data_IF_985432626306
#
_entry.id   IF_985432626306
#
_cell.length_a   1.000
_cell.length_b   1.000
_cell.length_c   1.000
_cell.angle_alpha   90.00
_cell.angle_beta   90.00
_cell.angle_gamma   90.00
#
_symmetry.space_group_name_H-M   'P 1'
#
loop_
_entity.id
_entity.type
_entity.pdbx_description
1 polymer ?
#
# COMPACT_ATOMS: atom_id res chain seq x y z
N UNK A 1 -28.63 -18.43 -1.58
CA UNK A 1 -27.58 -17.66 -1.67
C UNK A 1 -28.12 -16.21 -1.55
N UNK A 2 -28.16 -15.51 -0.52
CA UNK A 2 -28.31 -13.77 -0.79
C UNK A 2 -27.69 -13.48 -1.08
N UNK A 3 -27.85 -12.88 -2.64
CA UNK A 3 -27.06 -11.90 -3.44
C UNK A 3 -27.09 -10.34 -2.17
N UNK A 4 -26.06 -10.41 -1.67
CA UNK A 4 -25.66 -8.79 -1.00
C UNK A 4 -25.58 -7.77 -1.50
N UNK A 5 -26.77 -6.87 -1.58
CA UNK A 5 -26.58 -5.26 -1.99
C UNK A 5 -25.47 -4.81 -2.05
N UNK A 6 -24.35 -5.08 -1.20
CA UNK A 6 -23.02 -4.12 -1.19
C UNK A 6 -22.24 -4.96 -2.51
N UNK A 7 -21.82 -6.28 -2.78
CA UNK A 7 -21.61 -7.25 -3.91
C UNK A 7 -22.15 -6.89 -5.29
N UNK A 8 -23.35 -6.28 -5.32
CA UNK A 8 -24.17 -5.79 -6.73
C UNK A 8 -23.65 -4.77 -6.97
N UNK A 9 -23.39 -3.77 -6.01
CA UNK A 9 -22.74 -2.05 -6.36
C UNK A 9 -21.75 -2.18 -7.20
N UNK A 10 -21.82 -2.41 -8.79
CA UNK A 10 -21.16 -2.21 -9.18
C UNK A 10 -20.52 -0.73 -9.36
N UNK A 11 -19.42 -0.22 -9.02
CA UNK A 11 -18.44 0.83 -9.21
C UNK A 11 -17.51 0.73 -10.52
N UNK A 12 -18.53 1.42 -11.31
CA UNK A 12 -18.48 1.44 -13.01
C UNK A 12 -16.89 1.99 -12.83
N UNK A 13 -16.08 1.57 -12.72
CA UNK A 13 -14.57 2.51 -13.26
C UNK A 13 -14.59 2.17 -14.86
N UNK A 14 -14.99 3.16 -15.30
CA UNK A 14 -15.07 3.49 -16.79
C UNK A 14 -13.45 3.12 -16.80
N UNK A 15 -12.84 3.14 -18.23
CA UNK A 15 -11.19 3.19 -18.72
C UNK A 15 -10.69 4.24 -18.01
N UNK A 16 -11.37 5.18 -18.08
CA UNK A 16 -10.58 6.44 -18.30
C UNK A 16 -10.50 6.98 -16.38
N UNK A 17 -11.76 6.25 -15.84
CA UNK A 17 -11.45 6.28 -14.58
C UNK A 17 -10.75 5.39 -13.68
N UNK A 18 -10.20 4.48 -14.05
CA UNK A 18 -9.11 3.19 -14.01
C UNK A 18 -7.89 4.18 -14.13
N UNK A 19 -7.01 4.88 -15.24
CA UNK A 19 -6.41 5.38 -15.32
C UNK A 19 -6.27 6.78 -14.94
N UNK A 20 -7.09 7.41 -13.93
CA UNK A 20 -7.22 8.19 -13.40
C UNK A 20 -6.27 7.71 -11.84
N UNK A 21 -7.62 6.66 -11.28
CA UNK A 21 -6.96 6.10 -10.17
C UNK A 21 -5.45 5.57 -10.34
N UNK A 22 -5.05 5.08 -11.17
CA UNK A 22 -3.59 4.73 -11.24
C UNK A 22 -2.11 5.75 -11.17
N UNK A 23 -2.95 6.52 -12.22
CA UNK A 23 -1.90 8.25 -12.36
C UNK A 23 -2.10 8.44 -11.05
N UNK A 24 -3.40 8.73 -10.22
CA UNK A 24 -3.10 9.17 -8.72
C UNK A 24 -2.27 8.72 -7.72
N UNK A 25 -2.47 7.13 -7.75
CA UNK A 25 -1.81 6.45 -7.06
C UNK A 25 0.05 6.23 -7.12
N UNK A 26 0.32 6.41 -8.51
CA UNK A 26 1.82 6.57 -8.74
C UNK A 26 1.98 8.06 -8.34
N UNK A 27 1.38 9.12 -8.59
CA UNK A 27 1.79 10.66 -8.12
C UNK A 27 1.78 10.28 -6.28
N UNK A 28 0.67 9.41 -5.78
CA UNK A 28 1.09 10.01 -4.60
C UNK A 28 2.56 8.88 -3.86
N UNK A 29 2.69 7.94 -4.36
CA UNK A 29 3.74 7.17 -4.46
C UNK A 29 4.93 7.64 -4.67
N UNK A 30 5.22 8.29 -6.13
CA UNK A 30 6.40 8.93 -6.21
C UNK A 30 6.50 10.62 -5.05
N UNK A 31 5.42 11.25 -4.64
CA UNK A 31 5.30 11.96 -4.03
C UNK A 31 6.29 11.73 -2.54
N UNK A 32 6.00 10.39 -2.11
CA UNK A 32 6.50 9.85 -0.94
C UNK A 32 7.54 9.39 -0.91
N UNK A 33 8.04 8.92 -2.16
CA UNK A 33 9.48 8.54 -2.65
C UNK A 33 11.01 9.91 -2.34
N UNK A 34 10.15 10.82 -2.80
CA UNK A 34 10.69 12.29 -2.82
C UNK A 34 11.33 12.62 -1.56
N UNK A 35 11.04 12.09 -0.59
CA UNK A 35 11.55 12.30 1.02
C UNK A 35 12.42 11.26 1.74
N UNK A 36 12.51 10.22 0.46
CA UNK A 36 13.23 8.93 0.60
C UNK A 36 14.41 8.72 0.61
N UNK A 37 15.62 8.53 1.29
CA UNK A 37 16.88 8.97 1.00
C UNK A 37 17.84 7.41 0.39
N UNK A 38 18.94 7.45 -0.14
CA UNK A 38 19.88 6.51 0.07
C UNK A 38 20.38 5.60 1.12
N UNK A 39 20.85 7.30 2.03
CA UNK A 39 21.16 7.13 3.27
C UNK A 39 20.29 6.23 4.37
N UNK A 40 19.09 5.92 4.01
CA UNK A 40 17.94 5.45 5.08
C UNK A 40 18.01 4.35 4.52
N UNK A 41 18.47 3.52 3.29
CA UNK A 41 19.52 2.01 3.47
C UNK A 41 20.43 1.66 4.16
N UNK A 42 21.45 2.62 4.37
CA UNK A 42 22.31 2.32 5.04
C UNK A 42 22.22 2.01 6.49
N UNK A 43 20.66 2.87 6.96
CA UNK A 43 20.51 2.27 8.59
C UNK A 43 20.09 0.50 8.72
N UNK A 44 19.92 0.41 7.31
CA UNK A 44 19.61 -1.45 7.71
C UNK A 44 20.08 -2.01 8.42
N UNK A 45 21.85 -2.08 8.05
CA UNK A 45 23.42 -2.54 8.30
C UNK A 45 23.59 -1.94 9.47
N UNK A 46 23.19 -0.71 9.95
CA UNK A 46 23.42 -0.15 11.63
C UNK A 46 22.24 -1.12 12.58
N UNK A 47 21.29 -1.67 12.06
CA UNK A 47 20.46 -2.25 12.90
C UNK A 47 19.01 -3.19 12.41
N UNK A 48 19.76 -4.23 12.22
CA UNK A 48 19.42 -5.10 11.20
C UNK A 48 18.05 -5.91 11.92
N UNK A 49 18.10 -6.01 13.53
CA UNK A 49 16.94 -6.65 14.51
C UNK A 49 15.67 -5.75 14.09
N UNK A 50 16.41 -4.05 14.24
CA UNK A 50 14.81 -3.36 14.72
C UNK A 50 14.01 -3.20 12.88
N UNK A 51 14.29 -3.78 12.23
CA UNK A 51 13.72 -3.25 10.75
C UNK A 51 13.54 -4.59 10.51
N UNK A 52 14.02 -6.18 11.19
CA UNK A 52 13.56 -7.22 10.97
C UNK A 52 12.23 -7.62 11.61
N UNK A 53 12.08 -6.56 12.94
CA UNK A 53 10.70 -6.94 13.39
C UNK A 53 9.83 -6.13 13.27
N UNK A 54 10.51 -4.53 12.65
CA UNK A 54 9.35 -4.23 12.27
C UNK A 54 8.51 -4.43 10.59
N UNK A 55 9.71 -5.37 9.65
CA UNK A 55 9.05 -6.14 8.47
C UNK A 55 8.09 -7.25 8.83
N UNK A 56 8.26 -8.35 9.92
CA UNK A 56 7.61 -9.00 10.20
C UNK A 56 6.71 -9.02 10.96
N UNK A 57 6.76 -7.65 11.79
CA UNK A 57 5.11 -7.12 12.11
C UNK A 57 4.10 -6.47 11.08
N UNK A 58 4.86 -5.73 10.25
CA UNK A 58 4.37 -5.67 9.13
C UNK A 58 3.67 -6.37 8.03
N UNK A 59 4.10 -7.42 7.65
CA UNK A 59 3.87 -8.80 6.57
C UNK A 59 3.62 -9.91 6.96
N UNK A 60 3.50 -10.17 8.65
CA UNK A 60 3.26 -11.27 9.34
C UNK A 60 2.12 -10.97 10.04
N UNK A 61 2.61 -10.19 11.17
CA UNK A 61 1.89 -10.20 12.51
C UNK A 61 0.53 -9.23 12.06
N UNK A 62 0.49 -8.25 11.38
CA UNK A 62 -0.59 -7.36 10.94
C UNK A 62 -1.52 -8.14 10.16
N UNK A 63 -1.33 -8.82 9.12
CA UNK A 63 -2.43 -10.06 8.18
C UNK A 63 -2.66 -10.65 8.87
N UNK A 64 -1.76 -11.62 9.76
CA UNK A 64 -2.08 -12.65 10.70
C UNK A 64 -3.72 -11.89 12.01
N UNK A 65 -3.48 -10.75 12.21
CA UNK A 65 -4.23 -10.30 13.25
C UNK A 65 -5.45 -9.81 12.64
N UNK A 66 -5.56 -9.15 10.67
CA UNK A 66 -6.64 -9.57 10.12
C UNK A 66 -7.01 -10.43 10.20
N UNK A 67 -6.32 -11.34 9.35
CA UNK A 67 -7.49 -12.55 9.53
C UNK A 67 -8.04 -13.20 10.76
N UNK A 68 -7.62 -13.33 11.82
CA UNK A 68 -8.35 -13.51 13.19
C UNK A 68 -8.89 -12.50 12.99
N UNK A 69 -9.37 -11.27 13.23
CA UNK A 69 -10.51 -10.61 13.00
C UNK A 69 -11.53 -10.71 12.10
N UNK A 70 -11.17 -11.45 11.06
CA UNK A 70 -11.77 -12.12 9.90
C UNK A 70 -12.50 -12.70 10.22
N UNK A 71 -12.47 -14.30 10.83
CA UNK A 71 -12.85 -15.36 11.26
C UNK A 71 -13.94 -14.90 12.73
N UNK A 72 -13.51 -13.68 13.21
CA UNK A 72 -14.49 -13.56 14.57
C UNK A 72 -15.19 -12.76 14.17
N UNK A 73 -15.36 -11.82 12.87
CA UNK A 73 -16.55 -10.86 12.45
C UNK A 73 -17.66 -11.54 11.38
N UNK A 74 -16.63 -12.52 10.98
CA UNK A 74 -17.66 -13.16 9.61
C UNK A 74 -18.33 -12.35 8.33
N UNK A 75 -17.10 -11.44 8.03
CA UNK A 75 -17.72 -10.30 7.04
C UNK A 75 -18.13 -11.15 5.57
N UNK A 76 -18.78 -10.39 4.75
CA UNK A 76 -18.84 -10.55 3.21
C UNK A 76 -17.10 -10.84 2.63
N UNK A 77 -17.50 -11.60 1.69
CA UNK A 77 -16.58 -12.27 0.93
C UNK A 77 -15.50 -11.21 0.46
N UNK A 78 -16.29 -10.19 -0.44
CA UNK A 78 -15.60 -8.91 -0.62
C UNK A 78 -14.82 -7.54 0.20
N UNK A 79 -15.62 -8.07 1.49
CA UNK A 79 -15.21 -6.94 2.57
C UNK A 79 -13.57 -7.62 2.58
N UNK A 80 -14.10 -9.04 3.58
CA UNK A 80 -12.39 -10.11 3.75
C UNK A 80 -11.78 -9.70 2.90
N UNK A 81 -11.55 -9.53 1.74
CA UNK A 81 -10.77 -9.17 0.60
C UNK A 81 -9.95 -8.08 0.70
N UNK A 82 -10.81 -7.25 0.75
CA UNK A 82 -10.24 -5.54 0.87
C UNK A 82 -9.74 -5.57 2.12
N UNK A 83 -9.76 -6.27 3.60
CA UNK A 83 -9.35 -6.10 4.57
C UNK A 83 -8.08 -6.43 4.51
N UNK A 84 -7.84 -8.04 4.08
CA UNK A 84 -6.54 -8.56 3.85
C UNK A 84 -5.22 -7.64 2.88
N UNK A 85 -6.29 -7.56 1.63
CA UNK A 85 -5.73 -6.46 0.86
C UNK A 85 -4.73 -5.42 1.20
N UNK A 86 -5.71 -4.66 2.54
CA UNK A 86 -5.20 -3.45 2.69
C UNK A 86 -4.36 -3.75 3.98
N UNK A 87 -4.03 -4.96 4.90
CA UNK A 87 -3.20 -5.48 5.70
C UNK A 87 -1.92 -5.69 4.91
N UNK A 88 -1.56 -6.71 4.01
CA UNK A 88 -0.81 -6.96 2.90
C UNK A 88 -0.02 -5.58 2.44
N UNK A 89 -0.43 -4.22 2.57
CA UNK A 89 -0.12 -3.47 1.80
C UNK A 89 1.28 -2.60 2.92
N UNK A 90 2.01 -1.66 2.27
CA UNK A 90 3.32 -1.38 3.09
C UNK A 90 2.81 0.23 3.96
N UNK A 91 3.44 0.31 5.12
CA UNK A 91 2.82 1.41 5.22
C UNK A 91 3.63 2.84 4.96
N UNK A 92 2.96 3.71 4.98
CA UNK A 92 2.78 5.17 4.26
C UNK A 92 3.63 6.30 5.30
N UNK A 93 4.20 7.26 4.42
CA UNK A 93 5.14 8.48 5.26
C UNK A 93 3.86 9.33 6.39
N UNK A 94 2.68 8.76 6.53
CA UNK A 94 2.10 9.48 7.71
C UNK A 94 2.52 8.78 9.10
N UNK A 95 2.87 7.37 8.84
CA UNK A 95 3.77 6.57 10.00
C UNK A 95 4.76 7.58 10.93
N UNK A 96 5.48 7.79 9.97
CA UNK A 96 7.23 8.80 9.65
C UNK A 96 6.71 10.12 10.70
N UNK A 97 5.66 10.47 10.10
CA UNK A 97 5.32 12.09 11.07
C UNK A 97 5.03 11.65 12.67
N UNK A 98 3.94 10.29 12.71
CA UNK A 98 3.05 10.13 13.75
C UNK A 98 4.41 9.52 14.76
N UNK A 99 5.73 8.95 14.26
CA UNK A 99 6.42 8.47 15.00
C UNK A 99 7.50 9.97 15.92
N UNK A 100 7.41 10.44 14.80
CA UNK A 100 7.97 11.88 14.90
C UNK A 100 7.51 12.68 16.38
N UNK A 101 5.97 12.70 16.40
CA UNK A 101 5.32 13.28 16.80
C UNK A 101 5.36 12.69 18.50
N UNK A 102 4.91 10.96 18.42
CA UNK A 102 5.31 10.43 19.35
C UNK A 102 6.66 10.32 20.15
N UNK A 103 7.71 11.26 19.61
CA UNK A 103 9.02 11.32 19.99
C UNK A 103 9.74 10.05 20.02
N UNK A 104 9.44 9.15 18.91
CA UNK A 104 10.26 8.01 18.18
C UNK A 104 11.04 7.83 17.81
N UNK A 105 11.51 6.50 17.20
CA UNK A 105 13.02 6.91 16.20
C UNK A 105 12.41 6.81 15.04
N UNK A 106 12.29 8.17 14.68
CA UNK A 106 11.85 8.38 13.05
C UNK A 106 12.64 7.97 11.76
N UNK A 107 14.09 7.60 12.16
CA UNK A 107 15.01 6.94 11.45
C UNK A 107 15.03 5.86 11.08
N UNK A 108 14.07 5.15 12.54
CA UNK A 108 14.59 3.93 11.92
C UNK A 108 13.01 4.00 10.91
N UNK A 109 11.90 4.22 11.41
CA UNK A 109 10.86 4.63 10.46
C UNK A 109 10.62 4.53 9.23
N UNK A 110 11.49 5.56 9.09
CA UNK A 110 11.77 5.96 7.44
C UNK A 110 12.28 5.15 6.71
N UNK A 111 13.53 4.70 7.29
CA UNK A 111 14.11 2.83 7.03
C UNK A 111 12.79 1.89 6.86
N UNK A 112 12.01 1.67 7.59
CA UNK A 112 11.17 0.84 7.48
C UNK A 112 10.34 1.05 6.11
N UNK A 113 9.77 2.28 6.04
CA UNK A 113 8.74 2.44 5.02
C UNK A 113 9.46 2.33 3.60
N UNK A 114 10.67 2.83 4.04
CA UNK A 114 11.90 2.63 2.44
C UNK A 114 12.02 0.95 2.21
N UNK A 115 12.11 -0.23 3.36
CA UNK A 115 12.46 -1.56 2.98
C UNK A 115 10.92 -2.20 3.00
N UNK A 116 9.93 -1.80 3.65
CA UNK A 116 8.56 -2.37 3.21
C UNK A 116 8.27 -2.25 2.19
N UNK A 117 8.26 -0.85 1.25
CA UNK A 117 7.71 -0.56 -0.01
C UNK A 117 8.39 -1.05 -1.35
N UNK A 118 9.99 -1.84 -0.69
CA UNK A 118 10.62 -2.58 -1.75
C UNK A 118 10.37 -3.93 -2.02
N UNK A 119 10.08 -4.34 -0.19
CA UNK A 119 9.27 -5.88 -0.07
C UNK A 119 8.09 -6.11 -0.30
N UNK A 120 7.44 -4.98 -0.52
CA UNK A 120 5.83 -4.97 -0.97
C UNK A 120 5.60 -5.82 -2.53
N UNK A 121 6.03 -5.61 -3.37
CA UNK A 121 6.34 -5.38 -4.70
C UNK A 121 5.53 -7.27 -4.39
N UNK A 122 6.79 -7.70 -3.34
CA UNK A 122 6.58 -9.71 -3.85
C UNK A 122 5.59 -10.31 -2.30
N UNK A 123 6.02 -9.50 -1.69
CA UNK A 123 4.52 -9.57 0.18
C UNK A 123 3.91 -9.19 -0.37
N UNK A 124 2.99 -8.23 -0.54
CA UNK A 124 1.45 -7.81 -1.25
C UNK A 124 0.73 -8.82 -1.74
N UNK A 125 1.30 -9.27 -3.45
CA UNK A 125 0.48 -10.33 -3.51
C UNK A 125 0.65 -11.92 -3.02
N UNK A 126 1.58 -12.36 -2.20
CA UNK A 126 2.05 -13.33 -1.71
C UNK A 126 0.39 -13.09 -0.59
N UNK A 127 0.79 -12.58 0.42
CA UNK A 127 -0.14 -11.94 1.97
C UNK A 127 -1.74 -12.29 1.02
N UNK A 128 -1.66 -11.13 0.45
CA UNK A 128 -3.39 -11.31 -0.30
C UNK A 128 -3.97 -12.93 -0.72
N UNK A 129 -2.92 -13.40 -1.94
CA UNK A 129 -3.24 -15.07 -1.92
C UNK A 129 -2.93 -15.74 -1.10
N UNK A 130 -2.27 -15.67 -0.14
CA UNK A 130 -2.27 -16.72 1.42
C UNK A 130 -3.71 -16.38 2.12
N UNK A 131 -3.45 -15.11 2.86
CA UNK A 131 -4.78 -14.88 3.73
C UNK A 131 -6.08 -15.02 3.15
N UNK A 132 -6.36 -14.74 1.89
CA UNK A 132 -7.35 -14.68 1.04
C UNK A 132 -7.84 -16.35 0.70
N UNK A 133 -7.10 -17.51 0.57
CA UNK A 133 -7.29 -18.67 0.10
C UNK A 133 -7.76 -19.41 1.44
N UNK A 134 -7.17 -19.02 2.69
CA UNK A 134 -7.65 -19.37 3.75
C UNK A 134 -8.76 -18.75 4.56
N UNK A 135 -9.51 -18.07 3.84
CA UNK A 135 -11.15 -17.56 4.41
C UNK A 135 -11.43 -18.18 3.04
N UNK A 136 -12.65 -19.35 3.41
CA UNK A 136 -13.01 -19.79 2.33
C UNK A 136 -14.46 -18.85 1.44
N UNK A 137 -15.12 -18.18 2.19
CA UNK A 137 -15.80 -17.26 1.61
C UNK A 137 -14.83 -16.05 0.27
N UNK A 138 -13.78 -15.46 0.91
CA UNK A 138 -12.48 -15.21 0.01
C UNK A 138 -12.21 -15.80 -1.26
N UNK A 139 -11.50 -17.08 -0.92
CA UNK A 139 -11.50 -17.58 -1.49
C UNK A 139 -12.20 -18.03 -3.29
N UNK A 140 -13.35 -18.19 -2.94
CA UNK A 140 -14.52 -18.37 -4.26
C UNK A 140 -14.02 -17.11 -5.39
N UNK A 141 -13.99 -16.08 -4.37
CA UNK A 141 -13.75 -14.77 -4.98
C UNK A 141 -12.63 -14.69 -5.51
N UNK A 142 -11.46 -15.03 -5.10
CA UNK A 142 -9.67 -14.96 -5.63
C UNK A 142 -9.62 -16.29 -7.11
N UNK A 143 -10.48 -16.79 -6.88
CA UNK A 143 -10.49 -18.21 -8.14
C UNK A 143 -11.41 -17.72 -9.26
N UNK A 144 -12.37 -16.97 -9.07
CA UNK A 144 -13.19 -16.27 -9.92
C UNK A 144 -12.28 -15.34 -10.68
N UNK A 145 -11.68 -14.51 -10.22
CA UNK A 145 -11.22 -13.49 -10.81
C UNK A 145 -9.75 -13.89 -11.50
N UNK A 146 -9.04 -15.07 -11.14
CA UNK A 146 -8.26 -15.91 -11.42
C UNK A 146 -6.85 -14.87 -11.42
N UNK A 147 -6.88 -14.05 -10.39
CA UNK A 147 -5.68 -12.94 -10.61
C UNK A 147 -4.48 -13.33 -10.60
N UNK A 148 -3.94 -13.79 -11.85
CA UNK A 148 -2.12 -14.28 -11.74
C UNK A 148 -1.24 -13.37 -10.75
N UNK A 149 -0.46 -14.81 -10.52
CA UNK A 149 0.49 -13.81 -9.18
C UNK A 149 1.42 -12.79 -10.00
N UNK A 150 1.93 -13.08 -10.85
CA UNK A 150 2.58 -12.32 -11.84
C UNK A 150 1.93 -11.46 -12.50
N UNK A 151 0.50 -11.06 -12.70
CA UNK A 151 0.27 -9.61 -12.89
C UNK A 151 -0.29 -8.40 -11.21
N UNK A 152 -0.43 -9.42 -10.63
CA UNK A 152 0.06 -8.65 -9.39
C UNK A 152 1.14 -7.96 -9.30
N UNK A 153 2.15 -8.69 -9.38
CA UNK A 153 3.36 -8.73 -9.06
C UNK A 153 3.73 -7.67 -10.22
N UNK A 154 3.55 -7.73 -11.48
CA UNK A 154 3.66 -6.26 -12.51
C UNK A 154 3.04 -5.16 -12.53
N UNK A 155 1.46 -5.40 -11.81
CA UNK A 155 0.96 -3.74 -11.58
C UNK A 155 1.09 -3.10 -10.05
N UNK A 156 1.77 -3.69 -9.53
CA UNK A 156 2.65 -3.39 -8.47
C UNK A 156 3.94 -3.02 -8.13
N UNK A 157 4.50 -3.66 -9.37
CA UNK A 157 5.31 -2.88 -9.50
C UNK A 157 5.97 -1.73 -10.17
N UNK A 158 4.71 -1.94 -11.59
CA UNK A 158 4.68 -0.35 -11.89
C UNK A 158 3.97 0.92 -11.32
N UNK A 159 2.97 0.65 -10.36
CA UNK A 159 2.60 1.36 -9.36
C UNK A 159 3.23 2.07 -8.35
N UNK A 160 4.22 0.84 -7.59
CA UNK A 160 4.47 1.49 -6.29
C UNK A 160 6.43 1.54 -6.72
N UNK A 161 6.72 0.36 -7.30
CA UNK A 161 8.19 0.81 -7.50
C UNK A 161 9.08 1.23 -8.62
N UNK A 162 8.34 1.51 -9.46
CA UNK A 162 8.55 2.54 -10.61
C UNK A 162 8.85 4.34 -9.95
N UNK A 163 7.30 4.46 -9.64
CA UNK A 163 7.31 5.63 -8.58
C UNK A 163 8.33 5.82 -7.50
N UNK A 164 8.45 4.79 -7.29
CA UNK A 164 9.50 4.75 -5.56
C UNK A 164 10.98 5.07 -6.13
N UNK A 165 11.34 4.06 -7.59
CA UNK A 165 12.67 4.22 -7.47
C UNK A 165 12.58 5.58 -8.55
N UNK A 166 12.12 6.24 -9.09
CA UNK A 166 12.09 7.73 -9.94
C UNK A 166 11.93 8.64 -8.52
N UNK A 167 11.36 8.76 -8.07
CA UNK A 167 11.01 10.00 -6.67
C UNK A 167 12.27 9.83 -5.88
N UNK A 168 13.39 8.81 -5.57
CA UNK A 168 14.09 8.47 -4.58
C UNK A 168 15.31 8.66 -5.83
N UNK A 169 15.32 9.13 -6.64
CA UNK A 169 16.65 9.57 -7.96
C UNK A 169 16.48 10.83 -7.62
N UNK A 170 15.06 11.84 -7.82
CA UNK A 170 14.61 12.92 -8.33
C UNK A 170 15.49 13.39 -6.91
N UNK A 171 15.27 12.53 -5.54
CA UNK A 171 15.90 13.07 -4.29
C UNK A 171 17.14 12.96 -4.27
N UNK A 172 17.75 12.62 -4.77
CA UNK A 172 19.07 12.18 -4.78
C UNK A 172 19.97 13.14 -5.46
N UNK A 173 19.80 13.33 -7.05
CA UNK A 173 19.94 14.44 -7.85
C UNK A 173 19.79 15.83 -7.62
N UNK A 174 18.34 16.03 -7.59
CA UNK A 174 17.95 17.55 -7.12
C UNK A 174 16.98 17.28 -5.54
N UNK A 175 18.04 17.50 -4.70
CA UNK A 175 17.20 17.17 -3.04
C UNK A 175 16.22 18.42 -2.86
N UNK A 176 16.90 19.44 -3.20
CA UNK A 176 15.97 21.50 -3.21
C UNK A 176 14.28 21.04 -4.07
N UNK A 177 14.58 20.49 -5.02
CA UNK A 177 13.61 20.31 -6.13
C UNK A 177 12.55 19.51 -5.43
N UNK A 178 13.01 18.03 -4.57
CA UNK A 178 12.44 16.85 -4.55
C UNK A 178 11.56 17.49 -2.79
N UNK A 179 12.51 18.56 -2.27
CA UNK A 179 11.72 18.89 -1.50
C UNK A 179 10.34 20.20 -1.47
N UNK A 180 10.70 21.07 -2.66
CA UNK A 180 9.75 21.75 -2.63
C UNK A 180 8.42 20.99 -3.09
N UNK A 181 8.84 20.11 -4.28
CA UNK A 181 7.54 19.52 -5.20
C UNK A 181 7.18 18.19 -4.57
N UNK A 182 7.67 17.49 -3.66
CA UNK A 182 7.19 16.66 -2.21
C UNK A 182 5.52 17.08 -1.75
N UNK A 183 5.89 17.92 -0.70
CA UNK A 183 5.24 18.70 0.24
C UNK A 183 3.89 19.00 -1.39
N UNK A 184 4.11 19.81 -2.40
CA UNK A 184 3.08 19.80 -3.11
C UNK A 184 2.21 18.90 -3.47
N UNK A 185 3.14 18.00 -4.69
CA UNK A 185 2.72 16.88 -4.81
C UNK A 185 1.85 16.10 -4.00
N UNK A 186 2.10 16.39 -2.33
CA UNK A 186 1.42 15.18 -1.64
C UNK A 186 0.19 15.90 -1.67
N UNK A 187 0.58 17.21 -1.30
CA UNK A 187 -1.39 17.75 -1.05
C UNK A 187 -2.50 17.40 -2.20
N UNK A 188 -1.57 18.42 -3.03
CA UNK A 188 -2.91 18.03 -4.15
C UNK A 188 -3.07 16.28 -4.44
N UNK A 189 -1.80 15.51 -4.63
CA UNK A 189 -2.47 14.02 -5.04
C UNK A 189 -3.37 13.43 -3.92
N UNK A 190 -3.22 14.07 -2.93
CA UNK A 190 -4.40 13.78 -1.63
C UNK A 190 -5.56 14.04 -1.68
N UNK A 191 -5.77 15.28 -1.94
CA UNK A 191 -7.03 16.41 -2.27
C UNK A 191 -7.43 15.49 -3.69
N UNK A 192 -7.08 15.27 -4.41
CA UNK A 192 -7.26 14.59 -5.97
C UNK A 192 -7.66 12.66 -5.09
N UNK A 193 -7.17 12.17 -4.99
CA UNK A 193 -7.59 11.04 -4.21
C UNK A 193 -8.84 11.22 -3.13
N UNK A 194 -9.06 11.74 -2.43
CA UNK A 194 -9.98 12.15 -1.65
C UNK A 194 -11.19 12.46 -2.40
N UNK A 195 -10.94 13.82 -3.58
CA UNK A 195 -12.67 13.91 -4.15
C UNK A 195 -12.49 12.66 -5.26
N UNK A 196 -11.85 11.75 -5.57
CA UNK A 196 -12.23 10.71 -6.77
C UNK A 196 -12.95 9.60 -5.82
N UNK A 197 -12.54 9.56 -4.69
CA UNK A 197 -13.31 8.93 -3.58
C UNK A 197 -14.82 9.70 -3.47
N UNK A 198 -15.03 10.30 -2.97
CA UNK A 198 -15.92 11.17 -2.08
C UNK A 198 -17.33 11.04 -4.35
N UNK A 199 -16.62 11.08 -5.40
CA UNK A 199 -17.23 11.18 -6.23
C UNK A 199 -17.40 9.65 -6.52
N UNK A 200 -16.77 8.80 -6.35
CA UNK A 200 -17.36 7.42 -6.69
C UNK A 200 -18.30 7.12 -5.96
N UNK A 201 -18.54 7.57 -4.33
CA UNK A 201 -19.80 7.02 -3.19
C UNK A 201 -20.86 8.11 -3.44
N UNK A 202 -20.79 8.99 -4.76
CA UNK A 202 -22.01 10.20 -5.01
C UNK A 202 -22.95 9.67 -6.03
N UNK A 203 -21.88 9.23 -7.13
CA UNK A 203 -22.74 8.52 -7.90
C UNK A 203 -23.19 6.85 -7.83
#
# INVERSE_FOLDING_TARGET
>A
MSENLLDTVHINFDAGAQWVLNIALALVMFSIALHISLLDFKEIFKKPKSILVGLLSQFLLLPAVTYFMVILIEPMASMALGMFMVAACPGGNVSNFITHLAKGNTALSISLTAFATLFAVVFTPLNLQFWGALYGPSDLILREIAISPLQMIKVVSLLLLFPLVMGMAVNHYWPKLAQKMGKLLKMISLLFFVSLIFLAFYN
#
